data_IF_071843871937
#
_entry.id   IF_071843871937
#
_cell.length_a   1.000
_cell.length_b   1.000
_cell.length_c   1.000
_cell.angle_alpha   90.00
_cell.angle_beta   90.00
_cell.angle_gamma   90.00
#
_symmetry.space_group_name_H-M   'P 1'
#
loop_
_entity.id
_entity.type
_entity.pdbx_description
1 polymer ?
#
# COMPACT_ATOMS: atom_id res chain seq x y z
N UNK A 1 -18.98 -10.39 8.57
CA UNK A 1 -18.34 -9.17 7.95
C UNK A 1 -18.01 -9.39 6.17
N UNK A 2 -18.78 -8.96 5.66
CA UNK A 2 -18.70 -9.12 4.40
C UNK A 2 -17.29 -8.46 4.01
N UNK A 3 -16.05 -8.53 3.91
CA UNK A 3 -14.70 -8.24 3.21
C UNK A 3 -14.45 -8.83 1.74
N UNK A 4 -15.55 -7.86 0.84
CA UNK A 4 -15.19 -7.65 -0.11
C UNK A 4 -14.17 -6.48 -0.51
N UNK A 5 -12.82 -6.73 -0.56
CA UNK A 5 -11.91 -5.65 -0.05
C UNK A 5 -11.87 -5.42 -1.51
N UNK A 6 -12.36 -3.99 -2.44
CA UNK A 6 -12.46 -3.68 -3.42
C UNK A 6 -11.16 -3.38 -4.17
N UNK A 7 -10.40 -4.62 -5.28
CA UNK A 7 -9.24 -4.75 -5.26
C UNK A 7 -9.26 -3.05 -6.51
N UNK A 8 -9.65 -2.54 -6.44
CA UNK A 8 -9.78 -0.78 -7.06
C UNK A 8 -9.53 -0.07 -6.00
N UNK A 9 -9.63 -0.18 -4.72
CA UNK A 9 -9.62 0.75 -3.48
C UNK A 9 -7.81 1.04 -3.54
N UNK A 10 -7.68 2.50 -3.58
CA UNK A 10 -6.49 3.20 -3.42
C UNK A 10 -6.47 3.85 -1.87
N UNK A 11 -5.23 3.74 -1.34
CA UNK A 11 -4.87 3.82 0.04
C UNK A 11 -3.45 4.76 -0.05
N UNK A 12 -3.51 5.85 0.94
CA UNK A 12 -2.43 6.50 1.34
C UNK A 12 -1.17 5.74 1.62
N UNK A 13 -0.40 6.57 1.60
CA UNK A 13 0.96 5.96 2.30
C UNK A 13 0.99 5.95 3.57
N UNK A 14 0.06 6.41 4.43
CA UNK A 14 0.04 6.21 6.16
C UNK A 14 -0.77 5.11 6.09
N UNK A 15 -1.83 5.16 5.40
CA UNK A 15 -3.16 3.90 5.43
C UNK A 15 -2.11 2.87 5.12
N UNK A 16 -1.29 2.82 4.11
CA UNK A 16 -0.53 1.60 3.59
C UNK A 16 0.55 1.28 4.93
N UNK A 17 1.28 2.02 5.40
CA UNK A 17 1.91 1.67 6.38
C UNK A 17 1.38 0.94 7.78
N UNK A 18 0.11 1.74 8.36
CA UNK A 18 -1.43 0.90 9.19
C UNK A 18 -1.31 -0.72 8.66
N UNK A 19 -1.42 -0.39 7.59
CA UNK A 19 -2.09 -2.13 6.69
C UNK A 19 -1.09 -3.05 7.47
N UNK A 20 0.33 -2.36 6.74
CA UNK A 20 1.44 -3.57 7.08
C UNK A 20 1.55 -3.52 8.38
N UNK A 21 1.62 -2.80 9.64
CA UNK A 21 1.81 -2.98 10.86
C UNK A 21 3.05 -2.06 11.07
N UNK A 22 3.37 -1.04 10.33
CA UNK A 22 4.60 -0.11 10.60
C UNK A 22 3.73 1.08 11.73
N UNK A 23 4.62 1.20 12.62
CA UNK A 23 4.53 2.93 13.66
C UNK A 23 4.82 4.20 12.05
N UNK A 24 6.07 4.12 11.39
CA UNK A 24 5.83 5.05 10.93
C UNK A 24 5.35 4.68 9.27
N UNK A 25 5.91 6.16 8.05
CA UNK A 25 5.32 6.48 6.56
C UNK A 25 7.15 5.10 6.38
N UNK A 26 8.01 5.32 6.89
CA UNK A 26 9.31 5.45 6.46
C UNK A 26 9.53 4.01 5.53
N UNK A 27 9.08 3.08 5.93
CA UNK A 27 9.00 1.47 5.55
C UNK A 27 8.55 1.85 4.39
N UNK A 28 7.20 2.23 3.56
CA UNK A 28 6.67 2.07 3.28
C UNK A 28 6.93 3.12 1.75
N UNK A 29 7.55 4.34 2.03
CA UNK A 29 8.10 5.25 1.57
C UNK A 29 9.48 4.44 0.72
N UNK A 30 10.20 4.07 1.46
CA UNK A 30 11.78 3.55 0.89
C UNK A 30 11.10 2.46 0.02
N UNK A 31 9.65 1.24 0.31
CA UNK A 31 9.52 0.17 -1.13
C UNK A 31 9.03 1.22 -2.14
N UNK A 32 8.18 2.16 -1.72
CA UNK A 32 8.23 3.24 -3.09
C UNK A 32 9.26 3.75 -3.97
N UNK A 33 10.42 3.95 -3.39
CA UNK A 33 11.54 4.61 -3.68
C UNK A 33 12.21 3.44 -4.51
N UNK A 34 12.46 2.33 -4.08
CA UNK A 34 13.35 1.09 -4.38
C UNK A 34 12.37 0.06 -5.53
N UNK A 35 11.26 1.11 -6.10
CA UNK A 35 10.02 0.38 -7.17
C UNK A 35 9.80 -0.96 -6.51
N UNK A 36 9.54 -1.18 -5.32
CA UNK A 36 9.25 -2.28 -4.39
C UNK A 36 7.55 -2.74 -5.29
N UNK A 37 7.07 -1.05 -4.70
CA UNK A 37 5.53 -0.57 -4.66
C UNK A 37 5.06 -0.03 -5.22
N UNK A 38 3.98 -0.27 -6.56
CA UNK A 38 3.87 0.86 -7.63
C UNK A 38 3.29 1.63 -6.32
N UNK A 39 2.92 2.96 -7.19
CA UNK A 39 2.04 4.12 -6.85
C UNK A 39 1.71 4.69 -7.87
N UNK A 40 0.24 5.32 -7.72
CA UNK A 40 -0.71 5.86 -8.70
C UNK A 40 -1.20 7.41 -8.23
N UNK A 41 -0.64 8.32 -9.20
CA UNK A 41 -1.12 9.81 -8.71
C UNK A 41 -2.81 9.92 -9.17
N UNK A 42 -3.54 10.34 -8.92
CA UNK A 42 -5.04 11.02 -9.49
C UNK A 42 -5.04 12.11 -10.16
N UNK A 43 -5.55 12.50 -11.19
CA UNK A 43 -5.55 13.45 -11.92
C UNK A 43 -5.79 15.04 -11.27
N UNK A 44 -6.26 14.86 -10.33
CA UNK A 44 -6.59 16.03 -9.38
C UNK A 44 -5.77 15.79 -8.26
N UNK A 45 -4.90 15.47 -7.96
CA UNK A 45 -4.56 15.23 -6.65
C UNK A 45 -2.95 14.45 -7.34
N UNK A 46 -1.86 15.72 -6.58
CA UNK A 46 -0.20 14.95 -6.51
C UNK A 46 -0.19 14.25 -5.24
N UNK A 47 -1.12 13.49 -4.57
CA UNK A 47 -0.56 12.69 -3.54
C UNK A 47 -1.09 11.40 -4.23
N UNK A 48 0.71 11.27 -4.09
CA UNK A 48 0.81 9.34 -4.42
C UNK A 48 -0.38 8.53 -3.63
N UNK A 49 -1.36 7.54 -4.17
CA UNK A 49 -1.78 6.72 -3.56
C UNK A 49 -1.27 5.01 -4.20
N UNK A 50 -1.36 4.10 -3.58
CA UNK A 50 -1.43 3.09 -3.48
C UNK A 50 -2.31 1.35 -3.75
N UNK A 51 -2.66 0.75 -4.64
CA UNK A 51 -3.73 0.19 -4.42
C UNK A 51 -3.78 -1.21 -3.03
N UNK A 52 -4.77 -1.14 -2.66
CA UNK A 52 -5.12 -2.30 -1.60
C UNK A 52 -4.57 -4.02 -1.97
N UNK A 53 -4.33 -3.98 -3.57
CA UNK A 53 -4.46 -4.88 -3.53
C UNK A 53 -2.40 -5.64 -3.78
N UNK A 54 -1.85 -4.69 -4.21
CA UNK A 54 -0.66 -4.40 -4.56
C UNK A 54 0.21 -4.68 -2.95
N UNK A 55 -0.78 -4.20 -1.78
CA UNK A 55 -0.09 -4.10 -0.39
C UNK A 55 -0.48 -5.72 -0.05
N UNK A 56 -1.83 -6.58 0.07
CA UNK A 56 -1.68 -7.93 -0.08
C UNK A 56 -1.09 -8.81 -0.86
N UNK A 57 -0.68 -8.59 -1.81
CA UNK A 57 0.87 -9.14 -2.82
C UNK A 57 1.60 -9.60 -1.99
N UNK A 58 2.26 -8.36 -1.41
CA UNK A 58 3.53 -8.01 -0.44
C UNK A 58 3.64 -9.06 0.52
N UNK A 59 2.33 -8.98 1.24
CA UNK A 59 2.24 -9.68 2.99
C UNK A 59 2.14 -11.21 2.37
N UNK A 60 1.24 -11.91 0.82
CA UNK A 60 1.13 -13.35 0.46
C UNK A 60 3.03 -13.42 -0.05
N UNK A 61 3.61 -13.11 -0.48
CA UNK A 61 5.26 -13.16 -0.43
C UNK A 61 6.09 -13.46 0.51
N UNK A 62 5.85 -12.27 1.84
CA UNK A 62 6.60 -12.82 2.68
C UNK A 62 5.83 -13.58 3.86
N UNK A 63 6.52 -15.12 3.55
CA UNK A 63 6.03 -16.16 5.00
C UNK A 63 6.27 -15.74 6.15
N UNK A 64 5.29 -15.65 7.01
CA UNK A 64 5.47 -15.41 8.50
C UNK A 64 6.84 -16.14 8.80
N UNK A 65 7.85 -15.45 9.92
CA UNK A 65 9.28 -15.55 10.09
C UNK A 65 8.85 -17.03 11.55
#
# INVERSE_FOLDING_TARGET
>A
MNTDIPHGRLVSVSEAARFLGYKTNRPVAKMIHSKILPTYTLPDSKRRRIRISDLMELVKVAPPA
#
